data_IF_130070909225
#
_entry.id   IF_130070909225
#
_cell.length_a   1.000
_cell.length_b   1.000
_cell.length_c   1.000
_cell.angle_alpha   90.00
_cell.angle_beta   90.00
_cell.angle_gamma   90.00
#
_symmetry.space_group_name_H-M   'P 1'
#
loop_
_entity.id
_entity.type
_entity.pdbx_description
1 polymer ?
#
# COMPACT_ATOMS: atom_id res chain seq x y z
N UNK A 1 19.61 22.28 57.76
CA UNK A 1 20.48 22.00 56.91
C UNK A 1 19.63 21.17 55.59
N UNK A 2 18.95 20.41 55.83
CA UNK A 2 17.81 19.34 54.59
C UNK A 2 16.69 20.41 54.14
N UNK A 3 16.30 21.43 54.31
CA UNK A 3 15.77 21.79 53.13
C UNK A 3 16.01 22.79 52.35
N UNK A 4 16.39 22.78 52.45
CA UNK A 4 17.91 23.89 51.07
C UNK A 4 18.16 23.28 49.92
N UNK A 5 18.77 21.86 50.39
CA UNK A 5 18.88 20.64 49.43
C UNK A 5 17.97 19.96 48.74
N UNK A 6 16.37 20.15 49.36
CA UNK A 6 15.17 19.53 49.02
C UNK A 6 14.63 20.38 47.71
N UNK A 7 15.04 21.94 48.12
CA UNK A 7 14.76 23.34 47.15
C UNK A 7 15.21 23.01 46.14
N UNK A 8 16.72 22.81 45.96
CA UNK A 8 17.41 23.13 44.85
C UNK A 8 17.28 21.52 44.05
N UNK A 9 16.77 20.49 44.60
CA UNK A 9 16.46 19.39 43.61
C UNK A 9 15.50 19.44 42.45
N UNK A 10 13.92 19.99 43.50
CA UNK A 10 13.00 20.26 43.07
C UNK A 10 12.67 21.26 42.00
N UNK A 11 13.47 22.25 42.25
CA UNK A 11 13.56 23.60 40.91
C UNK A 11 14.58 22.67 39.83
N UNK A 12 15.62 22.10 40.10
CA UNK A 12 16.35 21.39 38.82
C UNK A 12 15.40 20.35 38.71
N UNK A 13 14.53 19.88 38.96
CA UNK A 13 13.59 19.00 38.40
C UNK A 13 12.18 19.37 37.58
N UNK A 14 11.96 20.41 38.03
CA UNK A 14 10.98 21.22 37.64
C UNK A 14 11.74 21.84 36.10
N UNK A 15 12.88 22.41 36.35
CA UNK A 15 13.50 23.12 35.26
C UNK A 15 13.51 22.56 33.94
N UNK A 16 14.09 21.09 34.42
CA UNK A 16 14.60 19.67 33.35
C UNK A 16 12.82 19.60 32.84
N UNK A 17 11.84 19.86 33.25
CA UNK A 17 10.27 19.01 33.15
C UNK A 17 9.99 19.88 32.13
N UNK A 18 9.97 21.38 32.22
CA UNK A 18 9.97 22.99 31.14
C UNK A 18 10.52 22.61 30.12
N UNK A 19 12.00 21.86 30.41
CA UNK A 19 12.99 22.15 28.94
C UNK A 19 12.80 20.65 28.15
N UNK A 20 12.29 20.02 28.62
CA UNK A 20 11.42 19.08 27.64
C UNK A 20 10.51 18.88 27.06
N UNK A 21 9.53 19.98 27.58
CA UNK A 21 8.23 20.37 27.17
C UNK A 21 8.69 21.52 25.91
N UNK A 22 9.43 22.29 26.71
CA UNK A 22 9.94 23.37 25.31
C UNK A 22 10.58 22.02 24.58
N UNK A 23 10.85 21.44 24.07
CA UNK A 23 12.29 20.58 23.29
C UNK A 23 10.79 19.78 22.61
N UNK A 24 10.11 18.79 23.27
CA UNK A 24 8.92 18.50 22.54
C UNK A 24 7.62 19.59 21.92
N UNK A 25 7.72 20.82 22.52
CA UNK A 25 7.06 22.00 21.50
C UNK A 25 7.52 21.98 19.98
N UNK A 26 9.11 22.27 20.64
CA UNK A 26 9.92 22.81 19.32
C UNK A 26 9.62 21.94 18.17
N UNK A 27 10.49 20.49 18.77
CA UNK A 27 9.86 19.13 17.55
C UNK A 27 8.85 19.29 17.14
N UNK A 28 7.64 18.88 17.52
CA UNK A 28 6.35 19.30 17.35
C UNK A 28 5.99 20.27 15.81
N UNK A 29 6.32 21.55 16.54
CA UNK A 29 6.63 22.79 15.69
C UNK A 29 7.42 23.08 14.26
N UNK A 30 8.76 22.35 14.26
CA UNK A 30 9.73 21.97 13.20
C UNK A 30 9.28 20.99 12.45
N UNK A 31 8.47 20.28 12.41
CA UNK A 31 8.11 18.89 12.35
C UNK A 31 6.55 19.11 11.23
N UNK A 32 5.42 19.84 11.60
CA UNK A 32 4.46 21.02 11.16
C UNK A 32 5.00 21.67 10.29
N UNK A 33 6.08 22.42 10.40
CA UNK A 33 6.75 23.43 9.18
C UNK A 33 7.44 22.29 8.39
N UNK A 34 8.29 21.33 8.63
CA UNK A 34 8.80 20.65 7.78
C UNK A 34 8.11 20.14 6.78
N UNK A 35 6.50 19.65 7.14
CA UNK A 35 4.84 18.88 6.51
C UNK A 35 4.99 20.08 5.78
N UNK A 36 4.49 21.10 5.72
CA UNK A 36 3.69 22.46 5.09
C UNK A 36 4.89 22.68 3.95
N UNK A 37 6.35 22.40 4.20
CA UNK A 37 6.96 22.79 3.58
C UNK A 37 6.89 21.78 2.48
N UNK A 38 6.69 20.03 2.91
CA UNK A 38 6.92 18.77 2.15
C UNK A 38 5.82 18.92 1.30
N UNK A 39 4.51 19.39 1.63
CA UNK A 39 3.18 19.51 1.27
C UNK A 39 3.47 20.36 0.29
N UNK A 40 3.25 21.44 0.36
CA UNK A 40 4.04 22.76 -0.60
C UNK A 40 4.97 22.77 -1.67
N UNK A 41 6.05 22.25 -1.63
CA UNK A 41 7.28 21.21 -2.39
C UNK A 41 6.23 19.83 -3.21
N UNK A 42 5.75 19.17 -2.98
CA UNK A 42 4.70 18.31 -3.92
C UNK A 42 3.69 19.16 -4.14
N UNK A 43 3.14 20.10 -4.12
CA UNK A 43 2.17 20.78 -4.61
C UNK A 43 2.75 21.24 -5.35
N UNK A 44 3.76 22.25 -5.35
CA UNK A 44 4.01 22.99 -6.52
C UNK A 44 5.07 22.23 -7.86
N UNK A 45 5.99 20.75 -7.31
CA UNK A 45 6.53 20.30 -8.06
C UNK A 45 5.08 19.01 -8.47
N UNK A 46 3.71 18.92 -8.86
CA UNK A 46 2.87 18.78 -8.93
C UNK A 46 2.39 18.57 -10.69
N UNK A 47 2.72 17.62 -11.22
CA UNK A 47 2.36 17.97 -12.88
C UNK A 47 0.82 18.56 -13.05
N UNK A 48 0.33 19.43 -13.59
CA UNK A 48 -1.01 19.74 -14.05
C UNK A 48 -1.82 18.60 -14.21
N UNK A 49 -2.76 18.79 -13.61
CA UNK A 49 -4.01 17.32 -14.39
C UNK A 49 -4.26 16.98 -15.39
N UNK A 50 -4.39 18.09 -16.49
CA UNK A 50 -4.58 18.54 -17.90
C UNK A 50 -3.39 17.46 -18.38
N UNK A 51 -2.91 17.33 -18.01
CA UNK A 51 -1.37 17.01 -18.52
C UNK A 51 -1.81 14.87 -18.28
N UNK A 52 -2.20 14.74 -16.47
CA UNK A 52 -2.38 13.67 -16.65
C UNK A 52 -3.66 12.74 -16.93
N UNK A 53 -4.49 13.30 -17.72
CA UNK A 53 -5.27 13.20 -18.55
C UNK A 53 -5.24 12.19 -20.06
N UNK A 54 -3.90 12.80 -20.35
CA UNK A 54 -3.31 12.12 -21.57
C UNK A 54 -2.51 10.57 -21.02
N UNK A 55 -2.36 10.65 -19.56
CA UNK A 55 -1.85 9.71 -19.10
C UNK A 55 -2.69 8.34 -19.06
N UNK A 56 -3.55 8.36 -18.77
CA UNK A 56 -4.74 7.48 -18.87
C UNK A 56 -4.47 5.96 -19.68
N UNK A 57 -3.89 6.57 -20.77
CA UNK A 57 -3.06 5.07 -21.45
C UNK A 57 -2.21 6.05 -22.19
N UNK A 58 -0.79 5.78 -22.02
CA UNK A 58 0.22 6.16 -23.39
C UNK A 58 -0.37 4.99 -24.45
N UNK A 59 -0.47 5.48 -25.79
CA UNK A 59 -0.84 5.21 -26.71
C UNK A 59 -0.26 3.41 -27.13
N UNK A 60 0.37 3.13 -26.67
CA UNK A 60 1.27 1.64 -26.19
C UNK A 60 0.14 0.79 -25.38
N UNK A 61 0.08 1.61 -24.38
CA UNK A 61 -0.81 0.21 -23.44
C UNK A 61 -2.45 0.26 -24.33
N UNK A 62 -3.12 1.40 -24.61
CA UNK A 62 -4.12 1.53 -25.13
C UNK A 62 -4.26 0.52 -26.09
N UNK A 63 -2.75 0.47 -27.31
CA UNK A 63 -3.14 -0.57 -28.51
C UNK A 63 -3.07 -2.01 -27.38
N UNK A 64 -2.70 -2.41 -26.74
CA UNK A 64 -1.79 -3.92 -26.09
C UNK A 64 -3.32 -4.23 -25.25
N UNK A 65 -3.90 -3.07 -24.65
CA UNK A 65 -5.93 -3.65 -24.17
C UNK A 65 -6.47 -3.65 -25.44
N UNK A 66 -6.36 -3.12 -26.41
CA UNK A 66 -7.44 -2.79 -27.32
C UNK A 66 -7.38 -4.36 -27.97
N UNK A 67 -5.86 -4.92 -28.38
CA UNK A 67 -5.69 -5.80 -28.98
C UNK A 67 -6.16 -7.46 -28.34
N UNK A 68 -5.78 -7.28 -26.98
CA UNK A 68 -6.15 -8.24 -25.94
C UNK A 68 -7.94 -8.70 -26.59
N UNK A 69 -8.36 -6.83 -26.04
CA UNK A 69 -9.96 -7.15 -26.11
C UNK A 69 -10.65 -8.24 -27.45
N UNK A 70 -9.92 -7.29 -28.84
CA UNK A 70 -10.17 -8.14 -29.87
C UNK A 70 -9.60 -9.56 -30.54
N UNK A 71 -8.86 -9.95 -29.31
CA UNK A 71 -8.33 -11.15 -29.74
C UNK A 71 -8.28 -11.88 -28.58
N UNK A 72 -9.07 -11.73 -27.66
CA UNK A 72 -9.45 -12.45 -26.02
C UNK A 72 -8.21 -13.20 -25.40
N UNK A 73 -7.28 -12.54 -25.62
CA UNK A 73 -6.26 -12.63 -25.36
C UNK A 73 -5.85 -12.36 -24.01
N UNK A 74 -5.41 -14.04 -22.95
CA UNK A 74 -5.65 -13.74 -22.05
C UNK A 74 -4.43 -12.89 -21.69
N UNK A 75 -4.80 -12.40 -20.45
CA UNK A 75 -3.82 -11.17 -19.83
C UNK A 75 -2.66 -11.65 -18.64
N UNK A 76 -2.66 -13.19 -18.49
CA UNK A 76 -1.46 -13.51 -17.92
C UNK A 76 -1.83 -15.24 -18.65
N UNK A 77 -0.81 -15.63 -19.00
CA UNK A 77 -0.30 -17.02 -19.73
C UNK A 77 0.62 -17.65 -18.84
N UNK A 78 0.60 -19.15 -18.36
CA UNK A 78 1.07 -19.78 -17.35
C UNK A 78 1.71 -21.02 -17.96
N UNK A 79 2.68 -21.17 -18.20
CA UNK A 79 3.48 -22.70 -18.76
C UNK A 79 2.43 -24.18 -18.47
N UNK A 80 2.59 -24.15 -19.56
CA UNK A 80 2.04 -25.94 -19.12
C UNK A 80 2.20 -26.87 -17.78
N UNK A 81 3.52 -26.31 -17.15
CA UNK A 81 3.66 -27.10 -16.12
C UNK A 81 4.61 -26.04 -15.18
N UNK A 82 4.80 -25.62 -14.06
CA UNK A 82 5.20 -24.81 -12.91
C UNK A 82 4.62 -25.68 -11.31
N UNK A 83 5.45 -25.29 -10.54
CA UNK A 83 5.02 -25.78 -9.39
C UNK A 83 4.40 -24.72 -8.88
N UNK A 84 3.37 -25.22 -7.77
CA UNK A 84 2.62 -24.34 -7.13
C UNK A 84 3.66 -23.41 -6.21
N UNK A 85 2.85 -22.31 -5.77
CA UNK A 85 3.99 -21.22 -4.88
C UNK A 85 3.81 -22.13 -3.40
N UNK A 86 5.28 -22.61 -2.94
CA UNK A 86 5.33 -23.04 -1.30
C UNK A 86 5.87 -21.92 -0.31
N UNK A 87 4.89 -21.76 0.36
CA UNK A 87 4.87 -20.36 1.59
C UNK A 87 6.18 -20.67 2.35
N UNK A 88 6.60 -21.67 2.32
CA UNK A 88 7.98 -21.59 3.11
C UNK A 88 9.20 -21.22 2.71
N UNK A 89 9.05 -20.88 0.93
CA UNK A 89 10.22 -20.15 0.38
C UNK A 89 10.07 -18.52 1.11
N UNK A 90 10.86 -17.97 0.75
CA UNK A 90 11.43 -16.45 0.77
C UNK A 90 11.50 -16.02 -0.52
N UNK A 91 10.87 -16.39 -1.45
CA UNK A 91 10.79 -15.65 -2.47
C UNK A 91 9.52 -14.41 -2.69
N UNK A 92 8.79 -14.95 -1.45
CA UNK A 92 7.29 -13.94 -1.72
C UNK A 92 6.71 -13.55 -0.13
N UNK A 93 7.06 -12.18 0.10
CA UNK A 93 6.37 -11.71 1.39
C UNK A 93 4.95 -11.40 1.31
N UNK A 94 4.39 -12.58 2.14
CA UNK A 94 2.68 -11.72 2.43
C UNK A 94 2.51 -10.86 3.48
N UNK A 95 2.08 -9.89 3.21
CA UNK A 95 1.96 -7.98 3.35
C UNK A 95 0.74 -8.31 4.00
N UNK A 96 -0.13 -8.08 5.32
CA UNK A 96 -1.67 -7.51 5.52
C UNK A 96 -1.12 -5.76 5.83
N UNK A 97 -1.65 -5.11 5.08
CA UNK A 97 -1.94 -3.29 5.40
C UNK A 97 -3.27 -3.28 6.20
N UNK A 98 -2.91 -3.02 7.67
CA UNK A 98 -3.84 -3.02 8.52
C UNK A 98 -4.43 -1.57 8.22
N UNK A 99 -5.63 -1.08 7.58
CA UNK A 99 -6.03 -0.21 7.73
C UNK A 99 -7.03 0.77 8.90
N UNK A 100 -7.16 -0.87 9.56
CA UNK A 100 -8.31 -0.74 10.93
C UNK A 100 -7.58 -0.34 12.11
N UNK A 101 -6.74 -0.57 12.49
CA UNK A 101 -5.39 -0.45 13.49
C UNK A 101 -6.15 -1.56 14.74
N UNK A 102 -6.97 -2.90 14.43
CA UNK A 102 -7.30 -3.83 14.97
C UNK A 102 -7.09 -5.57 14.25
N UNK A 103 -7.80 -6.46 14.71
CA UNK A 103 -7.31 -7.55 14.06
C UNK A 103 -8.71 -7.74 13.76
N UNK A 104 -8.56 -8.73 12.49
CA UNK A 104 -9.59 -8.86 11.57
C UNK A 104 -10.24 -10.46 11.70
N UNK A 105 -11.32 -11.04 11.72
CA UNK A 105 -11.57 -12.17 11.14
C UNK A 105 -10.66 -12.57 9.56
N UNK A 106 -10.69 -11.54 8.76
CA UNK A 106 -10.08 -11.71 7.28
C UNK A 106 -9.04 -11.67 7.38
N UNK A 107 -8.15 -11.15 8.75
CA UNK A 107 -6.66 -11.34 8.34
C UNK A 107 -5.93 -12.20 9.06
N UNK A 108 -7.08 -13.27 9.79
CA UNK A 108 -6.92 -14.66 10.45
C UNK A 108 -6.87 -15.71 9.03
N UNK A 109 -7.51 -15.66 7.93
CA UNK A 109 -7.56 -16.12 6.64
C UNK A 109 -6.05 -16.26 6.27
N UNK A 110 -5.38 -15.48 6.30
CA UNK A 110 -3.90 -15.08 5.96
C UNK A 110 -2.94 -16.11 6.75
N UNK A 111 -3.44 -16.46 7.70
CA UNK A 111 -2.39 -16.79 8.79
C UNK A 111 -1.58 -17.73 8.32
N UNK A 112 -2.15 -18.84 7.74
CA UNK A 112 -0.79 -20.14 7.08
C UNK A 112 0.11 -19.58 6.17
N UNK A 113 0.31 -18.24 5.89
CA UNK A 113 1.59 -17.85 5.25
C UNK A 113 2.49 -16.97 6.10
N UNK A 114 2.07 -17.11 7.55
CA UNK A 114 3.11 -15.58 8.35
C UNK A 114 3.47 -14.34 8.30
N UNK A 115 2.16 -13.95 7.98
CA UNK A 115 2.11 -12.48 7.21
C UNK A 115 2.34 -11.37 7.88
N UNK A 116 3.10 -10.66 7.49
CA UNK A 116 3.89 -9.34 7.91
C UNK A 116 2.59 -8.63 8.12
N UNK A 117 2.11 -8.10 9.29
CA UNK A 117 0.82 -6.75 9.41
C UNK A 117 1.32 -5.31 9.78
N UNK A 118 1.38 -4.77 8.85
CA UNK A 118 1.81 -2.78 8.81
C UNK A 118 0.58 -2.73 9.11
N UNK A 119 0.94 -1.34 9.95
CA UNK A 119 -0.71 -0.54 10.41
C UNK A 119 -0.30 0.70 10.00
N UNK A 120 -1.55 1.49 9.51
CA UNK A 120 -1.66 2.41 8.86
C UNK A 120 -1.79 3.36 9.73
N UNK A 121 -2.04 3.35 11.42
CA UNK A 121 -2.03 3.76 12.13
C UNK A 121 -1.79 3.52 13.63
N UNK A 122 -1.01 4.12 14.62
CA UNK A 122 -0.70 3.80 16.10
C UNK A 122 0.04 2.77 15.81
N UNK A 123 0.98 2.81 16.97
CA UNK A 123 1.87 1.25 17.54
C UNK A 123 3.09 0.77 16.32
N UNK A 124 3.77 -0.23 16.94
CA UNK A 124 4.71 -0.78 16.24
C UNK A 124 4.54 -1.41 15.01
N UNK A 125 5.55 -1.55 14.07
CA UNK A 125 4.95 -1.35 12.51
C UNK A 125 4.10 -0.26 11.88
N UNK A 126 4.03 0.46 12.47
CA UNK A 126 3.40 1.77 11.32
C UNK A 126 4.19 1.82 10.06
N UNK A 127 3.27 2.25 8.72
CA UNK A 127 3.20 2.82 7.71
C UNK A 127 3.01 3.80 7.53
N UNK A 128 1.97 4.86 8.30
CA UNK A 128 1.47 5.96 7.94
C UNK A 128 2.23 7.09 8.65
N UNK A 129 1.66 8.09 8.40
CA UNK A 129 2.03 9.34 9.59
C UNK A 129 0.85 9.64 9.98
N UNK A 130 1.08 9.15 11.76
CA UNK A 130 0.62 9.50 12.68
C UNK A 130 0.26 10.88 12.71
N UNK A 131 -0.07 11.87 11.84
CA UNK A 131 0.05 13.27 11.87
C UNK A 131 -0.66 13.42 11.17
N UNK A 132 -1.95 13.32 10.20
CA UNK A 132 -3.13 13.67 9.30
C UNK A 132 -4.25 13.41 10.43
N UNK A 133 -4.52 14.46 11.32
CA UNK A 133 -6.01 14.42 12.15
C UNK A 133 -6.82 15.20 11.02
N UNK A 134 -6.24 15.92 9.64
CA UNK A 134 -7.35 16.46 8.86
C UNK A 134 -8.11 15.42 7.79
N UNK A 135 -9.20 14.78 7.98
CA UNK A 135 -9.81 13.97 6.39
C UNK A 135 -9.81 14.44 5.17
N UNK A 136 -9.81 16.13 5.09
CA UNK A 136 -10.16 16.97 3.66
C UNK A 136 -8.93 16.26 2.50
N UNK A 137 -7.83 15.44 2.30
CA UNK A 137 -7.20 14.47 1.51
C UNK A 137 -7.06 13.40 1.54
N UNK A 138 -7.76 12.91 1.86
CA UNK A 138 -7.81 11.06 1.67
C UNK A 138 -6.85 10.03 0.69
N UNK A 139 -6.79 10.60 -0.35
CA UNK A 139 -6.49 9.78 -1.52
C UNK A 139 -4.48 10.49 -1.29
N UNK A 140 -4.64 11.56 -0.99
CA UNK A 140 -3.19 12.08 -1.12
C UNK A 140 -2.43 10.84 0.45
N UNK A 141 -3.32 10.67 1.34
CA UNK A 141 -2.94 10.28 2.87
C UNK A 141 -3.07 8.34 2.15
N UNK A 142 -3.78 7.75 1.39
CA UNK A 142 -3.46 6.71 1.02
C UNK A 142 -2.78 5.98 0.37
N UNK A 143 -2.04 7.47 -1.12
CA UNK A 143 -0.68 7.09 -1.42
C UNK A 143 0.29 7.24 -0.91
N UNK A 144 0.59 8.06 0.36
CA UNK A 144 1.51 8.32 1.47
C UNK A 144 1.95 7.36 1.73
N UNK A 145 0.79 6.00 2.27
CA UNK A 145 0.62 4.83 3.21
C UNK A 145 1.12 3.93 2.35
N UNK A 146 0.51 3.81 0.51
CA UNK A 146 1.82 3.05 -0.04
C UNK A 146 2.75 3.62 -0.43
N UNK A 147 3.72 4.90 -0.10
CA UNK A 147 4.04 4.95 -0.64
C UNK A 147 5.52 4.61 0.44
N UNK A 148 4.90 5.07 1.76
CA UNK A 148 5.93 4.17 2.80
C UNK A 148 5.56 3.19 3.18
N UNK A 149 4.62 2.46 2.78
CA UNK A 149 4.97 0.99 2.89
C UNK A 149 5.64 0.56 1.70
N UNK A 150 5.79 1.08 0.71
CA UNK A 150 6.82 0.15 -0.57
C UNK A 150 8.06 0.61 -0.15
N UNK A 151 8.35 1.62 0.60
CA UNK A 151 9.67 2.17 1.54
C UNK A 151 10.40 0.94 2.28
N UNK A 152 9.80 1.03 3.26
CA UNK A 152 9.29 -0.16 4.76
C UNK A 152 9.50 -1.69 3.95
N UNK A 153 9.11 -2.22 2.70
CA UNK A 153 9.03 -3.15 2.41
C UNK A 153 10.95 -3.32 1.38
N UNK A 154 11.12 -2.54 0.91
CA UNK A 154 12.12 -2.44 -0.33
C UNK A 154 13.87 -2.34 1.23
N UNK A 155 13.41 -2.02 1.59
CA UNK A 155 14.41 -1.02 2.88
C UNK A 155 14.81 -2.40 4.08
N UNK A 156 13.95 -2.88 4.13
CA UNK A 156 13.75 -4.12 5.28
C UNK A 156 13.34 -5.85 5.20
N UNK A 157 13.39 -6.12 3.90
CA UNK A 157 13.31 -7.21 2.91
C UNK A 157 13.76 -7.40 2.06
N UNK A 158 14.32 -8.92 1.73
CA UNK A 158 14.82 -8.94 0.85
C UNK A 158 13.87 -10.32 -0.02
N UNK A 159 12.86 -10.23 0.04
CA UNK A 159 12.47 -10.93 -1.31
C UNK A 159 11.82 -10.55 -2.56
N UNK A 160 11.81 -11.40 -3.59
CA UNK A 160 11.81 -11.10 -4.75
C UNK A 160 10.17 -10.19 -5.03
N UNK A 161 9.38 -10.96 -4.50
CA UNK A 161 8.16 -10.14 -4.45
C UNK A 161 7.09 -10.19 -3.10
N UNK A 162 6.34 -9.10 -3.56
CA UNK A 162 5.59 -8.82 -1.93
C UNK A 162 4.41 -9.08 -2.43
N UNK A 163 3.52 -10.16 -1.52
CA UNK A 163 1.49 -9.96 -1.75
C UNK A 163 1.31 -9.24 -0.68
N UNK A 164 0.59 -7.60 -1.29
CA UNK A 164 -0.06 -6.87 0.01
C UNK A 164 -1.61 -7.49 -0.34
N UNK A 165 -1.84 -7.35 0.75
CA UNK A 165 -3.40 -7.74 0.73
C UNK A 165 -3.81 -6.40 1.74
N UNK A 166 -5.40 -5.85 1.53
CA UNK A 166 -5.99 -4.88 2.58
C UNK A 166 -6.79 -5.42 3.56
N UNK A 167 -6.75 -5.12 5.02
CA UNK A 167 -7.43 -6.04 5.99
C UNK A 167 -8.71 -6.11 6.17
N UNK A 168 -9.41 -5.85 5.05
CA UNK A 168 -11.08 -6.46 5.04
C UNK A 168 -11.04 -7.50 4.00
N UNK A 169 -10.35 -8.21 3.07
CA UNK A 169 -9.87 -9.07 2.23
C UNK A 169 -10.30 -10.91 2.77
N UNK A 170 -11.15 -11.66 2.86
CA UNK A 170 -10.92 -13.23 2.73
C UNK A 170 -10.48 -13.70 2.13
N UNK A 171 -9.28 -14.41 1.83
CA UNK A 171 -9.08 -16.02 1.65
C UNK A 171 -9.95 -17.01 1.72
N UNK A 172 -10.45 -17.74 0.71
CA UNK A 172 -11.10 -18.68 0.47
C UNK A 172 -10.45 -19.79 -0.12
N UNK A 173 -9.72 -20.04 -0.67
CA UNK A 173 -9.19 -20.86 -1.23
C UNK A 173 -7.32 -20.83 -1.43
N UNK A 174 -7.12 -21.49 -0.50
CA UNK A 174 -5.16 -21.34 -0.26
C UNK A 174 -4.44 -21.62 -1.74
N UNK A 175 -5.31 -23.44 -1.96
CA UNK A 175 -4.66 -23.59 -3.08
C UNK A 175 -4.66 -23.24 -4.56
N UNK A 176 -5.69 -22.78 -4.69
CA UNK A 176 -5.83 -21.36 -6.05
C UNK A 176 -5.11 -20.37 -5.65
N UNK A 177 -4.75 -20.05 -4.72
CA UNK A 177 -3.85 -18.58 -4.27
C UNK A 177 -2.61 -19.21 -4.40
N UNK A 178 -1.64 -20.34 -4.21
CA UNK A 178 -0.87 -21.07 -4.50
C UNK A 178 -0.02 -21.03 -5.79
N UNK A 179 -1.41 -21.70 -6.59
CA UNK A 179 -1.61 -21.64 -8.05
C UNK A 179 -1.12 -20.27 -9.05
N UNK A 180 -1.90 -19.65 -8.31
CA UNK A 180 -1.56 -18.09 -8.83
C UNK A 180 -0.01 -17.15 -8.50
N UNK A 181 0.16 -17.70 -7.64
CA UNK A 181 1.76 -17.30 -7.07
C UNK A 181 2.78 -17.95 -8.24
N UNK A 182 2.31 -18.94 -7.94
CA UNK A 182 3.40 -20.47 -8.60
C UNK A 182 3.14 -19.70 -10.39
N UNK A 183 2.43 -19.21 -10.70
CA UNK A 183 1.95 -18.80 -12.22
C UNK A 183 3.48 -17.14 -12.24
N UNK A 184 2.53 -16.61 -11.36
CA UNK A 184 3.51 -15.35 -11.28
C UNK A 184 4.79 -15.27 -10.97
N UNK A 185 5.19 -16.28 -10.61
CA UNK A 185 6.88 -16.69 -10.24
C UNK A 185 7.42 -17.19 -11.62
N UNK A 186 6.69 -18.21 -12.26
CA UNK A 186 7.11 -19.26 -13.47
C UNK A 186 6.87 -17.89 -14.68
N UNK A 187 6.24 -16.83 -14.57
CA UNK A 187 6.66 -16.08 -15.80
C UNK A 187 7.04 -14.78 -15.39
N UNK A 188 7.62 -14.33 -14.27
CA UNK A 188 8.44 -13.49 -13.76
C UNK A 188 7.29 -11.91 -13.88
N UNK A 189 6.23 -12.53 -13.57
CA UNK A 189 5.50 -10.74 -13.87
C UNK A 189 5.35 -10.18 -13.21
N UNK A 190 5.44 -8.78 -13.43
CA UNK A 190 5.93 -7.82 -12.82
C UNK A 190 4.94 -6.95 -11.40
N UNK A 191 3.36 -6.98 -11.94
CA UNK A 191 2.52 -6.80 -10.99
C UNK A 191 1.20 -7.99 -11.62
N UNK A 192 0.91 -8.01 -10.66
CA UNK A 192 -0.76 -9.26 -10.28
C UNK A 192 -1.66 -9.08 -9.80
N UNK A 193 -2.86 -8.66 -9.85
CA UNK A 193 -4.46 -8.67 -8.80
C UNK A 193 -4.23 -10.37 -8.28
N UNK A 194 -4.69 -11.19 -7.68
CA UNK A 194 -5.16 -12.08 -6.84
C UNK A 194 -6.61 -11.67 -6.58
N UNK A 195 -6.72 -10.43 -6.40
CA UNK A 195 -8.20 -10.46 -6.52
C UNK A 195 -9.53 -10.14 -7.63
N UNK A 196 -10.38 -10.70 -7.71
CA UNK A 196 -11.14 -10.70 -9.00
C UNK A 196 -12.29 -9.50 -8.12
N UNK A 197 -12.17 -8.74 -9.18
CA UNK A 197 -13.82 -8.16 -9.33
C UNK A 197 -14.71 -8.54 -10.60
N UNK A 198 -15.53 -9.00 -10.35
CA UNK A 198 -16.80 -9.35 -11.75
C UNK A 198 -16.50 -8.37 -12.91
N UNK A 199 -15.84 -7.66 -12.89
CA UNK A 199 -15.62 -6.62 -14.36
C UNK A 199 -13.89 -6.47 -14.67
N UNK A 200 -14.00 -6.93 -15.88
CA UNK A 200 -12.68 -6.61 -16.70
C UNK A 200 -11.59 -8.09 -16.46
N UNK A 201 -11.03 -8.07 -16.97
CA UNK A 201 -9.19 -9.32 -16.72
C UNK A 201 -7.87 -8.29 -16.32
N UNK A 202 -8.58 -6.90 -16.21
CA UNK A 202 -7.57 -6.13 -15.92
C UNK A 202 -7.80 -5.31 -14.58
N UNK A 203 -6.68 -4.64 -13.55
CA UNK A 203 -7.50 -3.80 -13.19
C UNK A 203 -7.47 -2.44 -13.27
N UNK A 204 -8.92 -1.75 -13.16
CA UNK A 204 -9.10 -0.81 -14.01
C UNK A 204 -9.51 0.24 -12.95
N UNK A 205 -10.55 -0.40 -11.97
CA UNK A 205 -11.53 0.41 -11.18
C UNK A 205 -11.96 -0.36 -9.58
N UNK A 206 -11.43 -1.11 -9.08
CA UNK A 206 -11.66 -2.07 -8.09
C UNK A 206 -10.52 -2.24 -6.84
N UNK A 207 -9.17 -1.19 -6.86
CA UNK A 207 -8.66 -0.49 -5.66
C UNK A 207 -7.18 -2.07 -5.77
N UNK A 208 -6.82 -1.75 -5.14
CA UNK A 208 -5.49 -2.83 -4.09
C UNK A 208 -5.56 -3.68 -3.22
N UNK A 209 -6.71 -4.61 -3.22
CA UNK A 209 -7.04 -6.06 -2.25
C UNK A 209 -6.20 -6.20 -2.14
N UNK A 210 -5.62 -7.46 -3.15
CA UNK A 210 -4.75 -8.04 -2.95
C UNK A 210 -4.27 -8.50 -4.34
N UNK A 211 -2.72 -7.33 -4.15
CA UNK A 211 -1.61 -7.62 -5.06
C UNK A 211 -0.47 -8.23 -5.12
N UNK A 212 -0.13 -8.93 -5.75
CA UNK A 212 1.72 -9.18 -6.08
C UNK A 212 2.38 -8.13 -6.95
N UNK A 213 3.17 -7.38 -6.06
CA UNK A 213 4.21 -6.71 -6.77
C UNK A 213 5.83 -7.51 -6.89
N UNK A 214 6.58 -7.34 -7.75
CA UNK A 214 7.68 -7.65 -7.88
C UNK A 214 8.55 -6.60 -7.76
N UNK A 215 9.43 -6.84 -7.15
CA UNK A 215 10.56 -5.96 -6.23
C UNK A 215 11.24 -5.03 -7.18
N UNK A 216 12.09 -5.51 -7.90
CA UNK A 216 12.06 -4.88 -9.46
C UNK A 216 10.91 -3.34 -9.83
N UNK A 217 9.58 -3.85 -9.88
CA UNK A 217 8.70 -2.81 -10.19
C UNK A 217 8.16 -2.17 -9.31
N UNK A 218 8.24 -2.24 -8.06
CA UNK A 218 7.83 -1.49 -6.14
C UNK A 218 9.31 -0.79 -6.72
N UNK A 219 10.34 -0.91 -7.04
CA UNK A 219 11.41 0.13 -6.79
C UNK A 219 11.31 1.17 -7.97
N UNK A 220 10.83 0.95 -9.31
CA UNK A 220 10.64 1.66 -10.32
C UNK A 220 9.11 2.79 -9.48
N UNK A 221 8.14 1.75 -9.48
CA UNK A 221 7.29 2.29 -9.16
C UNK A 221 6.98 3.60 -8.32
N UNK A 222 7.65 3.02 -7.15
CA UNK A 222 7.83 4.06 -5.84
C UNK A 222 8.58 5.81 -6.29
N UNK A 223 9.23 5.33 -7.19
CA UNK A 223 10.02 6.95 -7.57
C UNK A 223 8.44 7.45 -8.54
N UNK A 224 7.48 6.45 -9.11
CA UNK A 224 6.26 7.15 -9.79
C UNK A 224 5.36 8.11 -9.20
N UNK A 225 4.74 6.56 -7.94
CA UNK A 225 4.48 7.52 -6.77
C UNK A 225 4.53 8.85 -6.25
N UNK A 226 5.73 8.92 -5.81
CA UNK A 226 6.30 10.12 -4.97
C UNK A 226 5.73 11.03 -5.99
N UNK A 227 6.45 10.99 -7.39
CA UNK A 227 5.89 12.79 -8.41
C UNK A 227 4.16 12.36 -8.22
N UNK A 228 3.71 11.95 -7.85
CA UNK A 228 1.94 11.72 -8.35
C UNK A 228 0.78 11.72 -6.91
N UNK A 229 1.81 11.63 -5.97
CA UNK A 229 0.65 11.18 -4.93
C UNK A 229 -0.95 12.04 -4.68
N UNK A 230 -0.45 13.43 -4.81
CA UNK A 230 -1.74 14.10 -4.89
C UNK A 230 -2.46 14.09 -6.66
N UNK A 231 -2.39 13.00 -7.14
CA UNK A 231 -3.42 13.41 -8.67
C UNK A 231 -4.39 12.31 -8.82
N UNK A 232 -4.47 11.10 -7.82
CA UNK A 232 -4.81 9.85 -8.47
C UNK A 232 -4.94 8.82 -7.34
N UNK A 233 -5.91 8.55 -6.80
CA UNK A 233 -6.02 6.56 -6.24
C UNK A 233 -4.65 6.06 -6.45
N UNK A 234 -4.18 5.28 -5.72
CA UNK A 234 -2.96 4.18 -6.25
C UNK A 234 -3.33 3.41 -7.11
N UNK A 235 -4.29 3.10 -7.30
CA UNK A 235 -4.96 1.66 -8.19
C UNK A 235 -4.82 2.37 -9.62
N UNK A 236 -5.99 3.73 -9.47
CA UNK A 236 -5.70 4.34 -11.25
C UNK A 236 -3.37 4.54 -10.98
N UNK A 237 -3.14 5.13 -9.99
CA UNK A 237 -1.42 5.56 -10.39
C UNK A 237 -0.96 3.72 -11.43
N UNK A 238 -1.52 3.18 -10.69
CA UNK A 238 -0.68 1.52 -10.98
C UNK A 238 -1.14 1.26 -11.98
N UNK A 239 -2.51 1.58 -13.00
CA UNK A 239 -3.17 1.33 -13.85
C UNK A 239 -2.79 2.07 -15.25
N UNK A 240 -2.11 3.67 -14.47
CA UNK A 240 -1.47 5.17 -15.66
C UNK A 240 -0.13 4.14 -16.14
N UNK A 241 0.65 3.60 -14.70
CA UNK A 241 1.78 3.07 -15.33
C UNK A 241 2.22 1.93 -15.85
N UNK A 242 1.43 0.60 -15.33
CA UNK A 242 1.93 -0.52 -15.81
C UNK A 242 0.96 -1.28 -16.39
N UNK A 243 0.50 -2.43 -17.20
CA UNK A 243 -0.80 -3.16 -17.26
C UNK A 243 -0.61 -4.38 -16.05
N UNK A 244 -1.73 -4.07 -15.56
CA UNK A 244 -2.19 -5.08 -14.31
C UNK A 244 -3.09 -6.17 -14.75
N UNK A 245 -2.24 -7.32 -14.78
CA UNK A 245 -3.68 -8.63 -15.09
C UNK A 245 -4.26 -8.68 -13.28
N UNK A 246 -5.24 -10.00 -13.88
CA UNK A 246 -5.73 -10.30 -12.32
C UNK A 246 -6.15 -11.06 -12.26
N UNK A 247 -6.39 -12.28 -11.75
CA UNK A 247 -7.29 -13.55 -11.82
C UNK A 247 -8.37 -13.40 -11.99
N UNK A 248 -8.81 -14.69 -12.76
CA UNK A 248 -10.16 -14.78 -13.26
C UNK A 248 -11.35 -15.41 -12.28
N UNK A 249 -10.37 -16.08 -11.23
CA UNK A 249 -11.04 -16.71 -9.88
C UNK A 249 -10.92 -15.84 -9.14
N UNK A 250 -12.20 -16.68 -8.71
CA UNK A 250 -13.37 -16.00 -7.27
C UNK A 250 -13.03 -16.83 -6.44
N UNK A 251 -11.69 -16.48 -5.14
CA UNK A 251 -11.07 -16.91 -4.29
C UNK A 251 -11.11 -15.90 -3.23
N UNK A 252 -11.08 -14.88 -3.59
CA UNK A 252 -10.74 -13.41 -2.40
C UNK A 252 -11.86 -12.93 -2.45
N UNK A 253 -12.23 -12.91 -1.36
CA UNK A 253 -13.89 -12.34 -1.24
C UNK A 253 -13.21 -10.82 0.02
N UNK A 254 -14.40 -9.56 -0.96
CA UNK A 254 -13.80 -8.65 -0.21
C UNK A 254 -15.46 -8.73 0.90
N UNK A 255 -15.02 -8.29 1.92
CA UNK A 255 -15.92 -8.40 3.47
C UNK A 255 -16.26 -6.50 3.54
N UNK A 256 -15.45 -5.63 2.99
CA UNK A 256 -16.14 -4.23 3.39
C UNK A 256 -17.29 -3.60 3.30
N UNK A 257 -18.12 -3.09 4.41
CA UNK A 257 -19.29 -2.88 4.43
C UNK A 257 -18.74 -1.28 3.82
N UNK A 258 -19.18 -1.01 2.15
CA UNK A 258 -18.66 0.29 1.79
C UNK A 258 -20.18 0.38 2.80
N UNK A 259 -20.15 1.65 3.71
CA UNK A 259 -21.88 2.26 4.16
C UNK A 259 -22.55 2.78 2.88
N UNK A 260 -23.57 1.78 1.98
CA UNK A 260 -24.66 2.25 1.56
C UNK A 260 -25.26 3.13 2.66
N UNK A 261 -25.27 4.28 2.26
CA UNK A 261 -26.11 5.21 2.74
C UNK A 261 -27.60 4.61 2.38
N UNK A 262 -28.08 4.17 3.42
CA UNK A 262 -29.50 3.65 3.10
C UNK A 262 -29.94 4.65 3.02
N UNK A 263 -30.54 4.84 1.54
CA UNK A 263 -31.57 5.93 1.04
C UNK A 263 -32.62 5.02 1.34
N UNK A 264 -33.60 4.66 2.28
CA UNK A 264 -34.74 4.84 2.16
C UNK A 264 -35.00 5.92 2.55
#
# INVERSE_FOLDING_TARGET
>A
MTVKILNRIVRKSKSWIILMAVILALFIFFEKIFMEFAVGYFKKNAIPRRYTDKLYYGPFLNFKIDRMRRFEMPCLICPDEYPSWDPSTEDVKVVILNGRGKETPQMESWNPFNPLILKTSSGNNTVGLEFFNNRDNFSEILNFIYYSLFDTLLNSYSNEYFLIVEDDVLLTDIEQLKRDVGCVLATKTDVFSVFNSKSSDFVFIWGTQAIIYKRSFLTKFKKHLIKHLSFFPIDLLLASYHLTCKTSKEYILHKGVRHITNKD
#
